data_IF_059822210047
#
_entry.id   IF_059822210047
#
_cell.length_a   1.000
_cell.length_b   1.000
_cell.length_c   1.000
_cell.angle_alpha   90.00
_cell.angle_beta   90.00
_cell.angle_gamma   90.00
#
_symmetry.space_group_name_H-M   'P 1'
#
loop_
_entity.id
_entity.type
_entity.pdbx_description
1 polymer ?
#
# COMPACT_ATOMS: atom_id res chain seq x y z
N UNK A 1 -2.09 -2.84 35.66
CA UNK A 1 -1.60 -3.17 34.28
C UNK A 1 -2.90 -3.23 33.12
N UNK A 2 -4.08 -3.44 33.22
CA UNK A 2 -4.81 -3.05 31.96
C UNK A 2 -5.07 -1.60 31.96
N UNK A 3 -4.84 -0.52 32.96
CA UNK A 3 -4.81 1.10 32.89
C UNK A 3 -4.09 1.27 31.90
N UNK A 4 -2.52 0.93 32.35
CA UNK A 4 -1.33 1.29 31.69
C UNK A 4 -1.25 0.94 30.13
N UNK A 5 -1.47 0.07 29.62
CA UNK A 5 -1.90 -0.85 27.85
C UNK A 5 -2.78 0.33 27.60
N UNK A 6 -4.04 0.67 28.44
CA UNK A 6 -5.44 1.27 27.77
C UNK A 6 -4.61 2.56 27.36
N UNK A 7 -4.04 3.57 28.74
CA UNK A 7 -3.61 4.49 28.33
C UNK A 7 -2.89 4.93 27.28
N UNK A 8 -1.45 3.45 26.82
CA UNK A 8 -0.68 3.88 25.66
C UNK A 8 -1.13 3.82 24.53
N UNK A 9 -2.48 2.68 24.47
CA UNK A 9 -3.27 2.73 23.16
C UNK A 9 -4.25 3.79 22.67
N UNK A 10 -4.62 4.59 24.02
CA UNK A 10 -5.25 5.79 23.39
C UNK A 10 -4.25 7.20 22.42
N UNK A 11 -3.07 7.17 23.00
CA UNK A 11 -2.00 8.03 23.28
C UNK A 11 -1.66 7.97 22.09
N UNK A 12 -1.42 6.71 21.17
CA UNK A 12 -0.59 6.14 20.22
C UNK A 12 -1.96 5.88 18.70
N UNK A 13 -3.20 5.55 19.07
CA UNK A 13 -4.61 5.53 18.18
C UNK A 13 -3.98 6.87 17.06
N UNK A 14 -4.16 8.17 17.57
CA UNK A 14 -4.22 9.08 16.55
C UNK A 14 -3.33 8.81 15.65
N UNK A 15 -2.00 8.47 16.03
CA UNK A 15 -0.72 8.05 15.05
C UNK A 15 -0.79 7.08 13.88
N UNK A 16 -0.89 6.06 14.75
CA UNK A 16 -1.64 4.44 14.05
C UNK A 16 -2.76 4.56 12.80
N UNK A 17 -4.04 5.86 13.20
CA UNK A 17 -4.69 5.98 12.56
C UNK A 17 -4.35 6.58 11.23
N UNK A 18 -3.66 7.93 11.34
CA UNK A 18 -2.87 8.57 10.59
C UNK A 18 -1.72 7.69 9.28
N UNK A 19 -1.08 6.57 9.90
CA UNK A 19 -0.04 5.37 9.21
C UNK A 19 -1.26 5.01 8.50
N UNK A 20 -2.17 4.36 9.02
CA UNK A 20 -3.53 3.08 8.32
C UNK A 20 -3.90 4.35 6.97
N UNK A 21 -4.38 5.56 7.69
CA UNK A 21 -4.61 6.18 6.17
C UNK A 21 -3.97 6.37 5.31
N UNK A 22 -2.50 7.23 5.68
CA UNK A 22 -1.57 7.58 4.72
C UNK A 22 -0.95 6.09 3.61
N UNK A 23 -1.22 5.14 4.27
CA UNK A 23 -0.81 4.24 3.01
C UNK A 23 -1.95 3.30 2.48
N UNK A 24 -3.18 3.36 2.74
CA UNK A 24 -4.75 3.54 1.96
C UNK A 24 -4.74 4.43 0.92
N UNK A 25 -3.96 5.61 0.96
CA UNK A 25 -4.34 7.00 0.26
C UNK A 25 -3.03 6.55 -0.69
N UNK A 26 -2.32 5.94 -0.31
CA UNK A 26 -0.68 5.98 -0.93
C UNK A 26 -0.96 4.77 -1.64
N UNK A 27 -1.54 3.16 -1.24
CA UNK A 27 -2.05 2.17 -2.45
C UNK A 27 -2.86 2.61 -3.66
N UNK A 28 -3.69 3.65 -2.88
CA UNK A 28 -4.85 3.87 -3.92
C UNK A 28 -4.12 4.98 -5.12
N UNK A 29 -3.59 5.20 -5.18
CA UNK A 29 -2.57 6.55 -5.91
C UNK A 29 -2.01 5.60 -6.48
N UNK A 30 -1.09 5.23 -6.24
CA UNK A 30 0.00 4.05 -7.16
C UNK A 30 -0.89 2.89 -7.89
N UNK A 31 -2.03 2.51 -7.32
CA UNK A 31 -2.92 1.94 -8.11
C UNK A 31 -3.45 2.27 -9.60
N UNK A 32 -3.58 3.80 -9.32
CA UNK A 32 -4.37 4.13 -10.31
C UNK A 32 -3.00 4.84 -11.18
N UNK A 33 -1.76 5.09 -10.84
CA UNK A 33 -1.38 5.97 -11.12
C UNK A 33 -0.78 4.31 -12.20
N UNK A 34 -0.31 3.08 -12.04
CA UNK A 34 -0.33 1.71 -12.71
C UNK A 34 -1.23 1.42 -13.53
N UNK A 35 -2.59 1.42 -13.24
CA UNK A 35 -3.72 1.53 -13.94
C UNK A 35 -3.51 2.54 -15.26
N UNK A 36 -3.13 3.86 -15.33
CA UNK A 36 -2.61 4.57 -16.33
C UNK A 36 -1.84 3.99 -17.02
N UNK A 37 -0.81 4.03 -16.65
CA UNK A 37 0.40 3.63 -17.16
C UNK A 37 0.15 2.73 -18.26
N UNK A 38 -0.65 1.40 -17.85
CA UNK A 38 -0.57 0.17 -18.43
C UNK A 38 -2.32 0.68 -19.73
N UNK A 39 -2.95 1.35 -19.52
CA UNK A 39 -3.68 1.77 -20.12
C UNK A 39 -2.91 2.64 -21.56
N UNK A 40 -2.23 3.56 -21.17
CA UNK A 40 -1.46 4.22 -22.24
C UNK A 40 -0.07 3.21 -22.73
N UNK A 41 0.45 2.58 -22.48
CA UNK A 41 1.41 1.39 -23.10
C UNK A 41 0.32 0.94 -23.99
N UNK A 42 -0.78 0.36 -23.65
CA UNK A 42 -1.64 -0.40 -24.52
C UNK A 42 -1.71 0.58 -26.03
N UNK A 43 -2.29 1.66 -25.49
CA UNK A 43 -2.64 2.80 -26.53
C UNK A 43 -1.21 2.97 -27.63
N UNK A 44 -0.21 3.20 -26.81
CA UNK A 44 0.99 3.19 -27.25
C UNK A 44 1.34 1.81 -28.48
N UNK A 45 0.62 0.81 -28.07
CA UNK A 45 0.86 -0.54 -28.65
C UNK A 45 0.18 -0.59 -30.27
N UNK A 46 -0.93 -0.35 -29.63
CA UNK A 46 -2.02 -0.14 -30.70
C UNK A 46 -1.79 0.63 -32.14
N UNK A 47 -1.37 2.11 -31.51
CA UNK A 47 -1.01 2.80 -32.19
C UNK A 47 0.20 2.80 -32.94
N UNK A 48 0.90 1.86 -33.00
CA UNK A 48 2.32 1.46 -33.37
C UNK A 48 1.91 0.69 -34.47
N UNK A 49 1.00 -0.44 -33.77
CA UNK A 49 0.79 -1.50 -34.80
C UNK A 49 -0.29 -0.62 -36.48
N UNK A 50 -0.82 -0.39 -35.79
CA UNK A 50 -1.88 0.53 -36.60
C UNK A 50 -0.85 2.11 -37.75
N UNK A 51 0.01 2.12 -37.31
CA UNK A 51 0.74 2.75 -37.82
C UNK A 51 1.75 2.70 -38.88
N UNK A 52 2.24 0.82 -38.51
CA UNK A 52 2.76 0.24 -38.87
C UNK A 52 2.06 -0.03 -40.81
N UNK A 53 0.79 0.27 -40.62
CA UNK A 53 -0.20 -0.65 -41.44
C UNK A 53 0.48 0.33 -43.25
N UNK A 54 1.00 -0.95 -43.96
CA UNK A 54 1.59 -0.89 -45.77
C UNK A 54 -0.04 -0.42 -46.37
N UNK A 55 -1.27 -0.26 -45.66
CA UNK A 55 -2.29 -0.49 -46.60
C UNK A 55 -2.68 0.94 -46.91
N UNK A 56 -3.29 1.43 -48.09
CA UNK A 56 -3.76 2.79 -48.16
C UNK A 56 -5.05 3.85 -47.32
N UNK A 57 -5.12 4.58 -46.64
CA UNK A 57 -5.59 5.03 -45.79
C UNK A 57 -7.07 4.81 -45.98
N UNK A 58 -7.96 4.21 -45.16
CA UNK A 58 -9.16 4.52 -45.38
C UNK A 58 -9.52 3.24 -46.35
N UNK A 59 -8.72 2.58 -47.05
CA UNK A 59 -9.21 1.56 -47.79
C UNK A 59 -9.66 0.44 -47.02
N UNK A 60 -10.29 -0.45 -47.82
CA UNK A 60 -11.02 -1.87 -47.65
C UNK A 60 -9.97 -2.32 -46.58
N UNK A 61 -9.13 -2.77 -46.85
CA UNK A 61 -7.94 -3.64 -45.84
C UNK A 61 -7.54 -2.78 -44.81
N UNK A 62 -7.78 -1.40 -44.71
CA UNK A 62 -7.05 -0.93 -44.08
C UNK A 62 -8.18 -0.56 -42.50
N UNK A 63 -9.63 -0.61 -43.71
CA UNK A 63 -10.56 -0.41 -42.23
C UNK A 63 -10.96 -1.90 -41.52
N UNK A 64 -10.53 -3.17 -42.07
CA UNK A 64 -10.45 -3.93 -41.50
C UNK A 64 -9.69 -4.20 -40.57
N UNK A 65 -8.38 -3.77 -40.64
CA UNK A 65 -6.98 -3.95 -40.00
C UNK A 65 -7.69 -2.92 -38.57
N UNK A 66 -8.16 -1.84 -38.92
CA UNK A 66 -8.82 -0.58 -37.97
C UNK A 66 -9.77 -1.38 -36.88
N UNK A 67 -10.72 -1.92 -37.59
CA UNK A 67 -11.82 -2.93 -36.62
C UNK A 67 -11.35 -3.95 -36.19
N UNK A 68 -10.14 -4.87 -36.36
CA UNK A 68 -9.48 -5.46 -35.69
C UNK A 68 -8.81 -5.26 -34.70
N UNK A 69 -8.33 -4.14 -34.62
CA UNK A 69 -7.63 -3.69 -33.98
C UNK A 69 -8.13 -3.05 -32.57
N UNK A 70 -9.56 -1.92 -33.21
CA UNK A 70 -10.64 -2.01 -31.88
C UNK A 70 -11.24 -3.09 -31.37
N UNK A 71 -11.52 -3.91 -31.69
CA UNK A 71 -12.07 -5.53 -31.18
C UNK A 71 -11.02 -5.89 -30.50
N UNK A 72 -9.75 -6.11 -30.29
CA UNK A 72 -8.77 -6.58 -29.22
C UNK A 72 -8.35 -5.73 -28.69
N UNK A 73 -8.57 -4.26 -28.75
CA UNK A 73 -8.02 -4.12 -27.44
C UNK A 73 -9.26 -3.75 -26.75
N UNK A 74 -8.80 -3.50 -25.39
CA UNK A 74 -9.84 -3.70 -23.75
C UNK A 74 -9.47 -1.97 -24.05
N UNK A 75 -9.20 -1.55 -24.04
CA UNK A 75 -9.44 -0.34 -23.74
C UNK A 75 -9.75 0.98 -24.51
N UNK A 76 -10.04 0.61 -25.90
CA UNK A 76 -10.22 1.09 -26.95
C UNK A 76 -11.64 1.53 -27.72
N UNK A 77 -12.53 2.46 -27.78
CA UNK A 77 -14.34 2.58 -28.49
C UNK A 77 -13.86 2.28 -29.54
N UNK A 78 -13.08 3.19 -30.38
CA UNK A 78 -12.91 3.24 -31.79
C UNK A 78 -11.68 3.75 -31.72
N UNK A 79 -11.27 3.55 -33.43
CA UNK A 79 -10.04 3.69 -34.19
C UNK A 79 -10.28 4.68 -35.23
N UNK A 80 -9.57 5.26 -35.41
CA UNK A 80 -9.29 6.62 -36.39
C UNK A 80 -8.44 6.70 -37.34
N UNK A 81 -8.08 6.57 -38.38
CA UNK A 81 -7.41 6.97 -39.92
C UNK A 81 -6.84 8.67 -39.71
N UNK A 82 -5.78 8.81 -39.88
CA UNK A 82 -5.02 10.45 -40.23
C UNK A 82 -4.70 10.16 -41.29
N UNK A 83 -4.68 11.35 -41.85
CA UNK A 83 -3.72 12.27 -43.29
C UNK A 83 -3.42 13.61 -42.11
N UNK A 84 -2.46 13.54 -42.01
CA UNK A 84 -1.65 14.78 -41.31
C UNK A 84 -2.47 14.96 -40.07
N UNK A 85 -3.13 16.47 -39.87
CA UNK A 85 -4.03 16.12 -37.94
C UNK A 85 -5.47 15.91 -38.59
N UNK A 86 -5.83 15.76 -39.84
CA UNK A 86 -7.10 15.64 -40.45
C UNK A 86 -7.62 14.00 -40.12
N UNK A 87 -9.12 13.98 -39.46
CA UNK A 87 -9.55 12.60 -39.52
C UNK A 87 -10.24 11.90 -40.65
N UNK A 88 -9.67 10.94 -41.52
CA UNK A 88 -10.03 10.67 -42.62
C UNK A 88 -11.78 9.42 -42.54
N UNK A 89 -11.02 8.53 -41.55
CA UNK A 89 -12.03 7.21 -41.42
C UNK A 89 -11.89 7.18 -39.87
N UNK A 90 -12.97 6.50 -39.60
CA UNK A 90 -13.03 5.52 -38.31
C UNK A 90 -13.69 3.92 -38.20
N UNK A 91 -13.45 2.93 -37.06
CA UNK A 91 -14.20 1.89 -37.12
C UNK A 91 -16.04 2.65 -37.01
N UNK A 92 -16.24 3.63 -36.14
CA UNK A 92 -17.53 3.63 -36.19
C UNK A 92 -18.12 4.71 -36.75
N UNK A 93 -18.07 4.98 -37.53
CA UNK A 93 -18.18 6.07 -38.18
C UNK A 93 -18.12 5.69 -40.41
N UNK A 94 -17.42 4.69 -40.28
CA UNK A 94 -17.04 4.79 -41.53
C UNK A 94 -15.99 6.15 -42.20
N UNK A 95 -15.89 6.04 -43.42
CA UNK A 95 -15.29 6.96 -44.10
C UNK A 95 -15.82 8.42 -44.17
N UNK A 96 -15.50 9.12 -43.44
CA UNK A 96 -16.04 10.85 -43.72
C UNK A 96 -16.54 11.26 -44.58
N UNK A 97 -17.37 11.87 -45.11
CA UNK A 97 -18.00 12.53 -46.03
C UNK A 97 -16.39 13.50 -46.30
N UNK A 98 -16.24 14.42 -45.74
CA UNK A 98 -14.72 14.79 -45.38
C UNK A 98 -14.46 15.08 -44.45
N UNK A 99 -13.13 15.27 -44.63
CA UNK A 99 -12.03 14.94 -43.31
C UNK A 99 -12.29 16.03 -41.87
N UNK A 100 -12.12 15.40 -41.12
CA UNK A 100 -12.64 16.45 -39.53
C UNK A 100 -11.14 16.81 -39.26
N UNK A 101 -10.80 18.04 -39.10
CA UNK A 101 -9.84 18.39 -38.74
C UNK A 101 -10.07 19.02 -37.46
N UNK A 102 -9.31 18.52 -36.78
CA UNK A 102 -9.71 18.85 -34.77
C UNK A 102 -9.65 20.66 -34.75
N UNK A 103 -10.48 21.39 -33.65
CA UNK A 103 -10.28 22.60 -33.53
C UNK A 103 -9.22 22.96 -32.24
N UNK A 104 -9.09 21.74 -31.39
CA UNK A 104 -8.58 22.29 -30.40
C UNK A 104 -6.98 21.89 -30.69
N UNK A 105 -5.92 22.20 -30.41
CA UNK A 105 -4.81 22.14 -30.16
C UNK A 105 -4.17 20.30 -29.28
N UNK A 106 -4.04 19.09 -29.65
CA UNK A 106 -3.83 18.64 -28.89
C UNK A 106 -2.17 18.81 -27.62
N UNK A 107 -2.30 18.10 -26.61
CA UNK A 107 -1.42 17.78 -25.32
C UNK A 107 -0.60 17.18 -25.75
N UNK A 108 0.89 17.29 -25.87
CA UNK A 108 1.92 15.88 -25.74
C UNK A 108 2.23 15.08 -24.87
N UNK A 109 1.48 14.06 -24.83
CA UNK A 109 1.94 12.73 -24.12
C UNK A 109 3.30 12.30 -23.80
N UNK A 110 4.07 12.00 -25.04
CA UNK A 110 5.12 11.34 -25.43
C UNK A 110 5.53 12.20 -26.66
N UNK A 111 6.76 11.84 -27.19
CA UNK A 111 7.26 12.08 -28.32
C UNK A 111 6.46 11.40 -29.39
N UNK A 112 5.69 10.20 -29.58
CA UNK A 112 5.25 9.36 -30.03
C UNK A 112 3.52 9.58 -30.30
N UNK A 113 2.97 10.35 -28.88
CA UNK A 113 1.71 10.08 -28.75
C UNK A 113 1.35 11.55 -28.51
N UNK A 114 0.04 12.21 -28.84
CA UNK A 114 -0.38 13.54 -28.27
C UNK A 114 -1.63 12.99 -27.68
N UNK A 115 -2.91 13.97 -26.90
CA UNK A 115 -4.33 13.44 -26.71
C UNK A 115 -5.10 14.86 -26.56
N UNK A 116 -5.88 14.68 -27.17
CA UNK A 116 -7.02 15.51 -26.58
C UNK A 116 -7.67 15.37 -26.00
N UNK A 117 -8.20 16.12 -24.52
CA UNK A 117 -8.41 16.01 -23.75
C UNK A 117 -10.16 16.98 -23.73
N UNK A 118 -11.16 16.19 -23.65
CA UNK A 118 -12.36 16.64 -23.50
C UNK A 118 -12.89 16.95 -24.32
N UNK A 119 -12.90 16.48 -25.20
CA UNK A 119 -13.31 16.78 -26.90
C UNK A 119 -14.77 15.98 -26.87
N UNK A 120 -15.69 16.40 -27.96
CA UNK A 120 -17.45 16.45 -28.26
C UNK A 120 -17.13 14.87 -28.94
N UNK A 121 -17.63 13.58 -29.22
CA UNK A 121 -17.07 12.81 -29.89
C UNK A 121 -18.16 12.99 -31.28
N UNK A 122 -17.77 12.95 -32.56
CA UNK A 122 -18.43 12.65 -33.76
C UNK A 122 -19.49 11.77 -33.68
N UNK A 123 -19.37 11.15 -33.29
CA UNK A 123 -20.58 10.17 -33.27
C UNK A 123 -21.33 10.16 -32.08
N UNK A 124 -21.49 10.87 -31.37
CA UNK A 124 -22.32 11.17 -30.14
C UNK A 124 -22.03 12.94 -29.39
N UNK A 125 -22.39 13.51 -29.85
CA UNK A 125 -21.58 15.78 -29.52
C UNK A 125 -22.24 15.56 -28.39
N UNK A 126 -22.96 15.02 -27.72
CA UNK A 126 -23.22 15.64 -26.41
C UNK A 126 -22.49 14.53 -24.93
N UNK A 127 -21.43 13.74 -25.75
CA UNK A 127 -20.49 13.04 -24.98
C UNK A 127 -19.20 13.78 -25.05
N UNK A 128 -18.84 13.88 -23.96
CA UNK A 128 -16.81 13.85 -24.26
C UNK A 128 -15.99 12.75 -24.12
N UNK A 129 -15.05 12.65 -24.86
CA UNK A 129 -14.17 11.45 -24.65
C UNK A 129 -12.57 11.76 -24.88
N UNK A 130 -11.78 10.94 -24.19
CA UNK A 130 -10.54 10.98 -24.57
C UNK A 130 -10.06 10.57 -25.61
N UNK A 131 -9.54 11.30 -26.66
CA UNK A 131 -8.65 10.77 -28.41
C UNK A 131 -7.40 10.71 -28.04
N UNK A 132 -6.42 9.98 -28.03
CA UNK A 132 -5.08 9.78 -27.92
C UNK A 132 -4.42 9.69 -29.65
N UNK A 133 -3.82 10.39 -30.09
CA UNK A 133 -3.56 10.72 -31.69
C UNK A 133 -2.18 10.18 -31.44
N UNK A 134 -1.79 9.00 -32.84
CA UNK A 134 -0.23 9.00 -32.98
C UNK A 134 0.59 10.07 -34.40
N UNK A 135 0.93 8.80 -35.30
CA UNK A 135 1.37 9.47 -36.36
C UNK A 135 0.40 9.47 -37.66
N UNK A 136 -0.44 8.72 -37.93
CA UNK A 136 -1.56 8.16 -38.75
C UNK A 136 -2.69 7.34 -38.28
N UNK A 137 -2.83 7.34 -36.66
CA UNK A 137 -4.15 6.79 -36.63
C UNK A 137 -4.48 7.70 -35.03
N UNK A 138 -5.77 8.02 -34.71
CA UNK A 138 -6.07 8.51 -33.32
C UNK A 138 -7.24 6.89 -32.73
N UNK A 139 -7.07 7.35 -31.15
CA UNK A 139 -7.68 5.79 -30.30
C UNK A 139 -8.81 6.98 -29.87
N UNK A 140 -10.04 6.06 -29.51
CA UNK A 140 -11.16 6.79 -28.38
C UNK A 140 -10.75 6.08 -27.76
N UNK A 141 -10.43 6.42 -26.52
CA UNK A 141 -10.04 5.83 -25.06
C UNK A 141 -11.61 5.36 -24.69
N UNK A 142 -11.79 4.52 -23.80
CA UNK A 142 -12.94 3.98 -23.10
C UNK A 142 -12.70 5.05 -21.54
N UNK A 143 -13.39 5.69 -21.21
CA UNK A 143 -13.14 5.77 -19.82
C UNK A 143 -12.94 4.85 -18.45
N UNK A 144 -13.63 3.94 -18.68
CA UNK A 144 -14.33 2.66 -18.21
C UNK A 144 -12.48 1.69 -17.91
N UNK A 145 -11.63 2.04 -19.10
CA UNK A 145 -10.51 1.98 -18.60
C UNK A 145 -9.42 2.55 -17.68
N UNK A 146 -9.99 3.59 -16.56
CA UNK A 146 -9.34 4.15 -16.02
C UNK A 146 -10.21 3.96 -14.49
N UNK A 147 -10.90 2.75 -14.24
CA UNK A 147 -11.46 2.48 -13.37
C UNK A 147 -11.02 1.48 -12.17
N UNK A 148 -10.55 2.34 -11.03
CA UNK A 148 -9.84 1.49 -9.79
C UNK A 148 -10.48 1.72 -9.08
N UNK A 149 -11.08 0.31 -8.49
CA UNK A 149 -12.43 0.61 -7.37
C UNK A 149 -11.64 1.11 -5.82
N UNK A 150 -12.21 2.19 -5.37
CA UNK A 150 -11.20 3.07 -4.43
C UNK A 150 -12.18 2.30 -2.81
N UNK A 151 -11.05 1.91 -1.76
CA UNK A 151 -11.55 1.63 -0.79
C UNK A 151 -12.69 2.80 -0.28
N UNK A 152 -13.47 2.24 0.86
CA UNK A 152 -14.59 3.06 1.54
C UNK A 152 -14.05 4.42 2.06
N UNK A 153 -14.53 5.23 1.89
CA UNK A 153 -14.51 7.15 1.71
C UNK A 153 -13.20 7.32 1.25
N UNK A 154 -12.49 7.00 0.30
CA UNK A 154 -11.39 7.32 -0.35
C UNK A 154 -12.10 7.35 -2.18
N UNK A 155 -11.59 8.87 -2.48
CA UNK A 155 -11.97 9.18 -4.19
C UNK A 155 -10.40 9.60 -4.59
N UNK A 156 -10.77 8.97 -5.81
CA UNK A 156 -9.94 9.57 -6.70
C UNK A 156 -10.12 10.67 -8.16
N UNK A 157 -9.47 11.68 -8.80
CA UNK A 157 -9.47 12.03 -9.89
C UNK A 157 -8.33 11.88 -10.54
N UNK A 158 -8.04 12.19 -11.88
CA UNK A 158 -6.34 11.98 -13.22
C UNK A 158 -7.09 13.43 -13.88
N UNK A 159 -6.00 13.75 -13.67
CA UNK A 159 -5.49 15.15 -14.05
C UNK A 159 -4.37 15.12 -15.17
N UNK A 160 -4.04 16.38 -15.81
CA UNK A 160 -3.10 16.68 -16.87
C UNK A 160 -1.68 16.98 -15.35
N UNK A 161 -1.09 16.54 -16.07
CA UNK A 161 0.13 17.47 -15.15
C UNK A 161 0.65 18.94 -16.00
N UNK A 162 0.71 19.72 -15.25
CA UNK A 162 1.22 21.07 -15.52
C UNK A 162 0.10 21.40 -16.14
N UNK A 163 -0.98 20.84 -16.46
CA UNK A 163 -2.23 22.05 -17.87
C UNK A 163 -3.31 21.52 -17.09
N UNK A 164 -3.61 22.50 -15.88
CA UNK A 164 -4.96 22.18 -15.38
C UNK A 164 -6.02 22.41 -16.44
N UNK A 165 -6.68 21.54 -16.09
CA UNK A 165 -8.12 21.37 -16.84
C UNK A 165 -9.68 21.31 -15.97
N UNK A 166 -10.21 21.83 -16.46
CA UNK A 166 -11.40 22.32 -15.48
C UNK A 166 -12.48 21.17 -15.54
N UNK A 167 -12.22 20.11 -16.64
CA UNK A 167 -13.20 19.14 -16.63
C UNK A 167 -11.60 18.11 -16.11
N UNK A 168 -12.06 16.96 -15.16
CA UNK A 168 -10.95 16.01 -14.91
C UNK A 168 -11.75 14.70 -15.25
N UNK A 169 -10.36 13.45 -15.12
CA UNK A 169 -11.21 12.03 -15.32
C UNK A 169 -11.72 12.18 -13.63
N UNK A 170 -12.89 11.96 -13.19
CA UNK A 170 -13.12 11.47 -12.04
C UNK A 170 -13.92 10.27 -11.61
N UNK A 171 -14.85 10.23 -10.45
CA UNK A 171 -15.63 9.03 -10.65
C UNK A 171 -17.01 9.68 -9.94
N UNK A 172 -18.23 9.23 -10.80
CA UNK A 172 -19.30 9.68 -10.97
C UNK A 172 -20.16 9.27 -9.65
N UNK A 173 -21.74 9.35 -9.00
CA UNK A 173 -21.87 8.70 -7.97
C UNK A 173 -22.20 7.30 -7.87
N UNK A 174 -22.04 6.73 -8.85
CA UNK A 174 -21.89 5.20 -9.32
C UNK A 174 -20.53 4.55 -9.31
N UNK A 175 -19.52 5.51 -8.97
CA UNK A 175 -18.27 4.47 -9.42
C UNK A 175 -17.78 4.82 -10.67
N UNK A 176 -18.30 5.03 -11.52
CA UNK A 176 -17.73 4.67 -12.79
C UNK A 176 -17.28 6.12 -13.29
N UNK A 177 -16.28 6.00 -14.60
CA UNK A 177 -15.65 6.75 -14.42
C UNK A 177 -16.45 8.06 -15.62
N UNK A 178 -16.00 9.27 -15.46
CA UNK A 178 -16.52 10.05 -16.11
C UNK A 178 -15.62 11.29 -15.87
N UNK A 179 -16.21 12.48 -16.89
CA UNK A 179 -15.37 14.05 -16.81
C UNK A 179 -16.48 14.57 -15.71
N UNK A 180 -15.74 14.71 -14.53
CA UNK A 180 -16.29 15.83 -13.82
C UNK A 180 -15.25 17.40 -13.76
N UNK A 181 -16.16 18.59 -12.94
CA UNK A 181 -15.93 19.65 -12.74
C UNK A 181 -14.94 19.50 -11.68
N UNK A 182 -13.46 19.92 -12.28
CA UNK A 182 -12.55 19.87 -11.33
C UNK A 182 -12.68 20.85 -9.81
N UNK A 183 -13.67 21.77 -10.05
CA UNK A 183 -13.68 22.80 -9.01
C UNK A 183 -14.92 22.37 -7.97
N UNK A 184 -15.75 21.21 -8.79
CA UNK A 184 -16.53 20.52 -7.83
C UNK A 184 -16.33 19.49 -6.75
N UNK A 185 -15.13 18.98 -7.27
CA UNK A 185 -14.62 18.04 -6.57
C UNK A 185 -13.93 18.17 -4.99
N UNK A 186 -14.98 17.76 -3.81
CA UNK A 186 -14.74 18.21 -2.52
C UNK A 186 -13.16 17.37 -2.12
N UNK A 187 -12.62 18.69 -1.68
CA UNK A 187 -10.99 18.52 -1.38
C UNK A 187 -10.04 18.09 -2.72
N UNK A 188 -10.52 18.14 -3.54
CA UNK A 188 -9.51 18.31 -4.26
C UNK A 188 -8.28 19.06 -4.44
N UNK A 189 -8.12 20.09 -4.38
CA UNK A 189 -7.25 20.66 -3.81
C UNK A 189 -5.95 20.10 -2.39
N UNK A 190 -6.71 20.05 -1.87
CA UNK A 190 -6.24 19.44 -0.28
C UNK A 190 -6.02 18.11 -0.54
N UNK A 191 -6.09 17.24 -1.57
CA UNK A 191 -5.75 15.72 -2.25
C UNK A 191 -4.08 15.24 -2.05
N UNK A 192 -4.00 14.53 -2.57
CA UNK A 192 -2.64 14.01 -2.49
C UNK A 192 -2.31 13.55 -3.98
N UNK A 193 -1.41 13.97 -4.50
CA UNK A 193 -1.09 13.36 -6.04
C UNK A 193 -0.18 12.31 -5.76
N UNK A 194 -0.19 11.91 -7.22
CA UNK A 194 0.55 10.96 -7.15
C UNK A 194 1.10 10.64 -9.10
N UNK A 195 2.25 10.69 -9.91
CA UNK A 195 1.56 11.07 -10.96
C UNK A 195 2.84 9.82 -12.07
N UNK A 196 2.34 9.79 -12.72
CA UNK A 196 3.25 8.78 -13.77
C UNK A 196 4.20 9.54 -14.29
N UNK A 197 5.38 8.68 -14.27
CA UNK A 197 6.27 8.93 -14.60
C UNK A 197 6.39 8.53 -16.23
N UNK A 198 5.46 7.98 -17.05
CA UNK A 198 5.62 8.00 -18.47
C UNK A 198 4.54 8.73 -19.28
N UNK A 199 3.72 9.63 -18.56
CA UNK A 199 2.77 10.21 -19.11
C UNK A 199 2.78 11.25 -18.01
N UNK A 200 2.29 12.52 -19.06
CA UNK A 200 1.79 13.54 -17.89
C UNK A 200 0.77 13.79 -17.38
N UNK A 201 0.61 12.58 -16.55
CA UNK A 201 -0.44 12.57 -16.18
C UNK A 201 -0.56 12.14 -14.56
N UNK A 202 -1.16 13.42 -13.41
CA UNK A 202 -1.67 12.96 -12.18
C UNK A 202 -2.87 12.30 -11.95
N UNK A 203 -2.43 11.64 -11.00
CA UNK A 203 -4.05 10.73 -10.26
C UNK A 203 -3.81 11.90 -8.75
N UNK A 204 -5.22 12.87 -7.95
CA UNK A 204 -4.71 13.12 -7.09
C UNK A 204 -6.55 12.08 -6.03
N UNK A 205 -5.63 11.61 -5.24
CA UNK A 205 -6.15 10.58 -3.86
C UNK A 205 -6.75 11.90 -3.03
N UNK A 206 -8.20 12.01 -2.88
CA UNK A 206 -9.17 12.46 -2.00
C UNK A 206 -9.44 11.99 -0.64
N UNK A 207 -9.65 12.43 0.23
CA UNK A 207 -9.82 11.79 1.52
C UNK A 207 -11.27 12.34 2.01
N UNK A 208 -12.47 11.42 2.36
CA UNK A 208 -13.35 12.06 2.99
C UNK A 208 -13.35 11.81 4.39
N UNK A 209 -14.35 12.18 5.02
CA UNK A 209 -14.40 12.10 6.80
C UNK A 209 -14.68 10.66 6.88
N UNK A 210 -15.31 9.70 5.86
CA UNK A 210 -15.71 8.45 5.96
C UNK A 210 -14.47 7.52 5.81
N UNK A 211 -13.61 7.89 5.14
CA UNK A 211 -12.07 7.46 5.08
C UNK A 211 -11.45 7.51 6.21
N UNK A 212 -11.54 8.52 7.23
CA UNK A 212 -10.71 9.08 8.21
C UNK A 212 -11.32 8.20 9.70
N UNK A 213 -12.75 8.10 9.57
CA UNK A 213 -13.71 7.10 10.39
C UNK A 213 -13.37 5.80 9.72
N UNK A 214 -13.10 5.43 9.18
CA UNK A 214 -12.57 3.55 8.85
C UNK A 214 -11.40 3.13 9.09
N UNK A 215 -10.18 4.28 8.69
CA UNK A 215 -8.97 4.47 9.19
C UNK A 215 -8.91 4.37 10.87
N UNK A 216 -9.53 5.22 11.09
CA UNK A 216 -9.48 5.17 13.14
C UNK A 216 -10.12 3.74 13.67
N UNK A 217 -10.78 3.38 13.07
CA UNK A 217 -12.08 2.29 13.52
C UNK A 217 -10.76 0.90 13.09
N UNK A 218 -9.90 0.76 12.14
CA UNK A 218 -9.27 -0.49 11.27
C UNK A 218 -7.86 0.00 12.81
N UNK A 219 -7.33 0.99 12.81
CA UNK A 219 -6.04 1.27 13.95
C UNK A 219 -6.89 0.68 15.31
N UNK A 220 -8.04 1.09 15.72
CA UNK A 220 -8.54 0.39 16.65
C UNK A 220 -8.37 -0.88 16.90
N UNK A 221 -9.16 -1.33 16.06
CA UNK A 221 -8.73 -2.91 15.84
C UNK A 221 -7.64 -3.34 16.24
N UNK A 222 -6.58 -2.94 15.14
CA UNK A 222 -5.05 -3.28 15.60
C UNK A 222 -4.65 -3.19 17.01
N UNK A 223 -4.68 -1.96 17.37
CA UNK A 223 -4.48 -2.00 18.71
C UNK A 223 -4.79 -2.31 19.71
N UNK A 224 -6.06 -2.77 19.97
CA UNK A 224 -6.66 -3.90 20.47
C UNK A 224 -6.67 -5.09 20.33
N UNK A 225 -5.51 -5.71 19.46
CA UNK A 225 -5.32 -7.18 18.91
C UNK A 225 -3.94 -6.67 19.90
N UNK A 226 -2.76 -5.96 19.26
CA UNK A 226 -1.85 -5.22 20.05
C UNK A 226 -1.47 -5.77 21.88
N UNK A 227 -2.84 -4.84 22.26
CA UNK A 227 -2.58 -5.00 23.65
C UNK A 227 -3.65 -5.92 24.20
N UNK A 228 -4.65 -7.09 23.46
CA UNK A 228 -4.98 -8.32 23.76
C UNK A 228 -3.74 -9.25 23.78
N UNK A 229 -2.68 -9.25 22.79
CA UNK A 229 -1.48 -10.33 22.86
C UNK A 229 -0.75 -9.80 23.62
N UNK A 230 -0.37 -8.77 23.99
CA UNK A 230 0.32 -8.41 25.13
C UNK A 230 0.45 -8.58 26.20
N UNK A 231 -0.93 -8.86 26.42
CA UNK A 231 -2.06 -8.69 28.03
C UNK A 231 -2.20 -10.57 28.26
N UNK A 232 -2.28 -10.96 27.12
CA UNK A 232 -2.07 -12.23 27.20
C UNK A 232 -0.78 -13.17 27.78
N UNK A 233 0.21 -12.83 26.64
CA UNK A 233 1.77 -12.74 27.20
C UNK A 233 1.65 -12.70 28.60
N UNK A 234 1.59 -11.32 29.10
CA UNK A 234 2.45 -10.92 30.39
C UNK A 234 1.48 -11.52 31.63
N UNK A 235 0.45 -11.80 31.38
CA UNK A 235 -0.72 -12.62 32.47
C UNK A 235 -0.08 -14.27 32.38
N UNK A 236 0.33 -15.19 31.06
CA UNK A 236 1.09 -16.13 31.09
C UNK A 236 2.22 -16.27 31.96
N UNK A 237 2.80 -15.22 31.79
CA UNK A 237 4.15 -15.16 32.06
C UNK A 237 4.05 -14.64 33.60
N UNK A 238 3.34 -14.36 34.34
CA UNK A 238 3.25 -13.72 35.51
C UNK A 238 2.86 -15.03 35.95
N UNK A 239 1.98 -15.95 35.56
CA UNK A 239 1.22 -17.49 36.06
C UNK A 239 1.91 -18.42 36.38
N UNK A 240 3.09 -18.15 35.29
CA UNK A 240 4.35 -19.12 35.37
C UNK A 240 5.27 -19.04 36.47
N UNK A 241 5.60 -17.65 36.41
CA UNK A 241 6.33 -17.22 37.56
C UNK A 241 5.82 -17.45 39.24
N UNK A 242 4.48 -16.79 39.26
CA UNK A 242 3.85 -17.35 40.56
C UNK A 242 3.70 -18.52 40.63
N UNK A 243 3.58 -19.46 39.95
CA UNK A 243 3.23 -21.14 39.82
C UNK A 243 5.05 -21.25 40.10
N UNK A 244 5.79 -20.84 39.66
CA UNK A 244 7.18 -21.16 40.60
C UNK A 244 7.46 -20.60 41.78
N UNK A 245 6.93 -19.80 42.24
CA UNK A 245 7.52 -18.66 43.33
C UNK A 245 6.45 -19.97 44.35
N UNK A 246 5.37 -19.86 44.06
CA UNK A 246 4.43 -20.71 44.85
C UNK A 246 4.95 -22.09 45.43
N UNK A 247 5.58 -22.83 44.62
CA UNK A 247 6.20 -24.35 44.66
C UNK A 247 7.18 -24.07 45.47
N UNK A 248 8.24 -23.39 45.65
CA UNK A 248 9.31 -22.85 46.38
C UNK A 248 9.00 -23.72 47.82
N UNK A 249 8.43 -22.97 48.62
CA UNK A 249 8.40 -23.71 49.71
C UNK A 249 7.45 -24.67 50.15
N UNK A 250 7.10 -25.38 48.94
CA UNK A 250 6.43 -26.57 49.16
C UNK A 250 7.37 -27.54 48.75
N UNK A 251 8.57 -27.22 47.73
CA UNK A 251 9.62 -27.80 47.37
C UNK A 251 10.52 -27.97 48.58
N UNK A 252 10.99 -26.93 49.21
CA UNK A 252 11.73 -26.61 50.29
C UNK A 252 11.20 -27.79 51.20
N UNK A 253 9.76 -27.87 51.72
CA UNK A 253 9.52 -28.62 52.80
C UNK A 253 9.20 -30.18 52.14
N UNK A 254 9.23 -30.31 50.96
CA UNK A 254 9.78 -31.83 50.39
C UNK A 254 11.40 -32.40 50.65
N UNK A 255 12.42 -31.00 50.07
CA UNK A 255 13.74 -31.57 50.30
C UNK A 255 13.92 -31.70 51.65
N UNK A 256 13.88 -31.09 53.06
CA UNK A 256 13.38 -31.49 54.09
C UNK A 256 13.44 -32.78 54.88
N UNK A 257 11.88 -33.06 54.21
CA UNK A 257 11.58 -34.53 54.75
C UNK A 257 12.12 -35.49 53.57
N UNK A 258 13.03 -35.16 53.18
CA UNK A 258 13.45 -36.11 52.20
C UNK A 258 15.14 -36.22 52.46
N UNK A 259 15.63 -35.22 53.29
CA UNK A 259 16.70 -35.44 53.87
C UNK A 259 18.11 -34.73 52.75
N UNK A 260 17.44 -33.83 52.10
CA UNK A 260 18.77 -33.33 51.11
C UNK A 260 18.82 -32.13 51.15
N UNK A 261 19.39 -31.65 52.61
CA UNK A 261 19.82 -30.84 52.98
C UNK A 261 21.27 -31.38 53.48
N UNK A 262 22.11 -30.93 52.61
CA UNK A 262 23.85 -31.27 53.88
C UNK A 262 24.44 -30.26 54.16
N UNK A 263 24.86 -30.55 55.51
CA UNK A 263 26.07 -29.23 56.07
C UNK A 263 27.18 -29.41 55.72
N UNK A 264 28.07 -28.24 55.21
CA UNK A 264 29.42 -28.02 54.93
C UNK A 264 29.99 -27.16 55.55
N UNK A 265 31.26 -27.64 55.53
CA UNK A 265 32.10 -26.63 56.83
C UNK A 265 32.85 -25.48 55.71
N UNK A 266 33.31 -24.28 55.69
CA UNK A 266 33.94 -23.66 55.32
C UNK A 266 34.96 -22.80 56.27
N UNK A 267 36.49 -23.36 56.32
CA UNK A 267 37.33 -22.83 57.18
C UNK A 267 37.39 -22.05 56.94
N UNK A 268 37.35 -21.13 58.40
CA UNK A 268 37.95 -19.70 58.36
C UNK A 268 39.29 -19.47 59.38
N UNK A 269 40.20 -18.72 58.22
CA UNK A 269 41.87 -18.86 58.47
C UNK A 269 42.54 -17.29 59.28
N UNK A 270 43.16 -17.50 60.29
CA UNK A 270 43.83 -16.41 60.39
C UNK A 270 44.64 -15.63 59.67
N UNK A 271 44.85 -14.38 59.43
CA UNK A 271 45.38 -13.72 58.71
C UNK A 271 46.84 -13.47 59.30
N UNK A 272 47.74 -14.01 58.88
CA UNK A 272 49.59 -13.75 59.48
C UNK A 272 49.95 -14.75 58.75
N UNK A 273 51.32 -14.65 59.20
CA UNK A 273 52.95 -15.47 58.76
C UNK A 273 52.10 -16.59 58.69
N UNK A 274 51.65 -17.81 58.95
CA UNK A 274 51.20 -19.00 59.26
C UNK A 274 49.82 -19.32 59.10
N UNK A 275 49.15 -19.94 57.82
CA UNK A 275 47.60 -19.91 58.34
C UNK A 275 46.98 -20.74 58.76
N UNK A 276 46.74 -20.50 60.08
CA UNK A 276 45.84 -21.43 61.16
C UNK A 276 44.70 -21.28 61.06
N UNK A 277 43.58 -22.30 60.70
CA UNK A 277 42.21 -22.51 61.17
C UNK A 277 41.99 -22.80 62.39
N UNK A 278 41.05 -21.05 62.38
CA UNK A 278 40.71 -20.84 63.87
C UNK A 278 39.04 -21.15 64.25
N UNK A 279 38.20 -20.86 63.19
CA UNK A 279 37.42 -21.22 63.14
C UNK A 279 36.38 -22.17 61.89
N UNK A 280 35.32 -22.26 61.46
CA UNK A 280 34.96 -23.32 60.32
C UNK A 280 33.08 -22.57 60.28
N UNK A 281 32.67 -22.10 59.76
CA UNK A 281 30.88 -21.80 59.48
C UNK A 281 30.25 -22.49 58.96
N UNK A 282 29.62 -22.99 59.36
CA UNK A 282 28.21 -24.41 58.64
C UNK A 282 27.43 -23.99 57.83
N UNK A 283 27.87 -24.15 56.79
CA UNK A 283 26.95 -24.06 55.51
C UNK A 283 25.92 -24.73 54.90
N UNK A 284 24.60 -24.56 54.95
CA UNK A 284 23.71 -25.48 54.61
C UNK A 284 23.64 -25.40 53.27
N UNK A 285 23.65 -26.49 52.37
CA UNK A 285 23.49 -27.15 50.66
C UNK A 285 22.43 -28.13 50.39
N UNK A 286 21.64 -27.66 49.58
CA UNK A 286 20.71 -28.29 48.97
C UNK A 286 21.26 -28.76 47.75
N UNK A 287 21.41 -30.14 47.41
CA UNK A 287 22.02 -30.66 46.52
C UNK A 287 21.08 -31.19 45.24
N UNK A 288 19.81 -30.97 45.07
CA UNK A 288 18.84 -30.82 44.65
C UNK A 288 18.15 -29.30 43.97
N UNK A 289 18.59 -28.54 44.73
CA UNK A 289 17.38 -27.06 44.49
C UNK A 289 17.81 -26.61 43.00
N UNK A 290 17.07 -25.50 42.93
CA UNK A 290 17.35 -24.62 41.80
C UNK A 290 18.51 -23.76 42.16
N UNK A 291 19.60 -24.06 41.56
CA UNK A 291 21.27 -23.62 41.78
C UNK A 291 20.75 -21.95 42.08
N UNK A 292 21.49 -21.22 42.87
CA UNK A 292 21.52 -19.75 42.84
C UNK A 292 22.27 -19.11 41.65
N UNK A 293 21.88 -18.35 41.12
CA UNK A 293 22.76 -17.57 40.00
C UNK A 293 24.12 -16.62 40.31
N UNK A 294 24.48 -17.18 41.50
CA UNK A 294 25.83 -16.68 41.85
C UNK A 294 26.59 -17.81 42.92
N UNK A 295 26.95 -18.39 41.86
CA UNK A 295 28.32 -19.43 42.20
C UNK A 295 28.97 -20.39 40.84
N UNK A 296 29.80 -19.29 40.20
CA UNK A 296 30.66 -19.55 39.43
C UNK A 296 32.14 -18.74 40.12
N UNK A 297 32.55 -19.60 40.94
CA UNK A 297 34.12 -19.06 40.88
C UNK A 297 34.56 -20.78 40.49
N UNK A 298 35.86 -20.36 40.05
CA UNK A 298 36.16 -21.62 39.07
C UNK A 298 36.94 -22.79 40.67
N UNK A 299 37.07 -23.76 40.35
CA UNK A 299 37.81 -24.76 40.97
C UNK A 299 39.36 -24.68 40.76
N UNK A 300 39.90 -24.38 41.89
CA UNK A 300 41.32 -24.49 42.16
C UNK A 300 41.88 -26.32 41.67
N UNK A 301 42.29 -26.70 41.00
CA UNK A 301 42.94 -27.91 40.91
C UNK A 301 43.87 -27.93 42.16
N UNK A 302 44.06 -29.02 42.92
CA UNK A 302 44.82 -29.62 43.81
C UNK A 302 44.47 -30.54 43.47
N UNK A 303 45.43 -31.14 42.80
CA UNK A 303 46.42 -32.62 42.61
C UNK A 303 47.87 -32.24 44.07
N UNK A 304 47.62 -33.41 44.82
CA UNK A 304 48.52 -34.15 45.49
C UNK A 304 47.51 -34.99 46.88
#
# INVERSE_FOLDING_TARGET
MLVVSAGLALAVWPQVTKIVLARSVAALGMQVVQQIDVVFDSAARTLADVDASPYAACSPQDRRLLRSASVQSKYIKDVGRLSGPDLLCTTMLGVLPRPFAPKRQPFRLTDAMSAFWTVPLLSSPDTLGLVVAGGRANLLMDLDAFRVPPPPGLHYVIELKDHPAALVIGLDKRGVPAYVDAGQVPGFRDGKPFCSARVPLCTVVVVTPQALANASRRAGWLLGIAAGAAGCCLGLGARVLHRRWAALPAQIRRALANGQFVLRYQPIVALGASSRIVSAEALIRWTGGPAAPTCSLPRPNARA
#
